data_IF_668438729801
#
_entry.id   IF_668438729801
#
_cell.length_a   1.000
_cell.length_b   1.000
_cell.length_c   1.000
_cell.angle_alpha   90.00
_cell.angle_beta   90.00
_cell.angle_gamma   90.00
#
_symmetry.space_group_name_H-M   'P 1'
#
loop_
_entity.id
_entity.type
_entity.pdbx_description
1 polymer ?
#
# COMPACT_ATOMS: atom_id res chain seq x y z
N UNK A 1 31.82 7.91 38.40
CA UNK A 1 31.08 6.79 37.73
C UNK A 1 29.58 7.03 36.39
N UNK A 2 30.69 7.27 35.71
CA UNK A 2 29.48 7.86 34.46
C UNK A 2 29.85 7.10 32.79
N UNK A 3 30.62 6.00 33.11
CA UNK A 3 31.20 5.30 31.67
C UNK A 3 30.87 4.07 31.86
N UNK A 4 30.79 3.66 32.27
CA UNK A 4 30.33 2.02 32.29
C UNK A 4 29.07 1.32 31.78
N UNK A 5 28.15 2.15 31.79
CA UNK A 5 26.90 1.83 31.44
C UNK A 5 26.59 1.97 30.08
N UNK A 6 27.54 2.58 29.29
CA UNK A 6 27.42 2.64 27.80
C UNK A 6 27.95 1.43 26.64
N UNK A 7 28.50 0.59 27.50
CA UNK A 7 29.61 -0.57 26.95
C UNK A 7 28.71 -1.61 27.34
N UNK A 8 27.59 -1.86 28.03
CA UNK A 8 26.65 -2.96 28.27
C UNK A 8 25.13 -2.70 27.34
N UNK A 9 24.80 -0.90 26.97
CA UNK A 9 23.85 -1.29 25.73
C UNK A 9 24.39 -1.79 24.24
N UNK A 10 25.52 -1.64 23.89
CA UNK A 10 26.15 -2.20 22.84
C UNK A 10 26.58 -3.29 22.64
N UNK A 11 26.82 -4.44 23.78
CA UNK A 11 27.22 -5.77 23.79
C UNK A 11 25.62 -6.91 23.64
N UNK A 12 24.41 -6.29 24.23
CA UNK A 12 22.85 -6.58 24.11
C UNK A 12 22.69 -6.60 22.52
N UNK A 13 22.77 -5.68 21.46
CA UNK A 13 22.27 -5.44 20.35
C UNK A 13 22.93 -6.40 19.49
N UNK A 14 24.10 -7.33 20.13
CA UNK A 14 24.80 -8.34 19.13
C UNK A 14 24.32 -10.03 19.36
N UNK A 15 23.15 -9.96 20.69
CA UNK A 15 22.62 -10.87 20.96
C UNK A 15 21.27 -11.03 20.98
N UNK A 16 20.99 -10.43 19.85
CA UNK A 16 19.44 -10.28 19.65
C UNK A 16 18.91 -11.62 18.55
N UNK A 17 18.77 -12.87 18.81
CA UNK A 17 18.47 -14.17 17.95
C UNK A 17 17.90 -12.88 16.54
N UNK A 18 18.13 -13.51 15.27
CA UNK A 18 17.95 -13.59 13.78
C UNK A 18 16.10 -13.68 14.72
N UNK A 19 15.04 -12.84 14.77
CA UNK A 19 13.99 -13.03 14.92
C UNK A 19 13.47 -13.26 13.77
N UNK A 20 13.14 -14.87 13.58
CA UNK A 20 12.47 -15.50 12.53
C UNK A 20 11.15 -14.43 13.13
N UNK A 21 10.66 -14.08 11.80
CA UNK A 21 9.36 -13.47 11.68
C UNK A 21 8.34 -13.88 11.80
N UNK A 22 8.11 -15.01 13.15
CA UNK A 22 6.87 -15.62 13.47
C UNK A 22 6.12 -14.07 13.95
N UNK A 23 4.73 -13.84 12.87
CA UNK A 23 3.58 -13.32 12.84
C UNK A 23 3.29 -13.88 14.30
N UNK A 24 3.11 -13.59 15.60
CA UNK A 24 2.95 -13.89 16.64
C UNK A 24 1.11 -13.80 17.09
N UNK A 25 0.43 -13.17 15.93
CA UNK A 25 -1.02 -12.89 15.89
C UNK A 25 -1.59 -13.43 14.72
N UNK A 26 -1.07 -14.66 13.95
CA UNK A 26 -1.67 -15.31 12.82
C UNK A 26 -2.49 -16.20 13.09
N UNK A 27 -3.73 -16.42 12.82
CA UNK A 27 -4.31 -17.66 12.71
C UNK A 27 -3.85 -18.95 12.37
N UNK A 28 -3.17 -19.14 11.28
CA UNK A 28 -2.32 -19.61 9.91
C UNK A 28 -0.96 -19.91 10.44
N UNK A 29 -0.37 -21.03 10.42
CA UNK A 29 1.05 -20.88 10.38
C UNK A 29 1.91 -20.22 8.72
N UNK A 30 2.91 -19.74 9.09
CA UNK A 30 3.80 -18.86 7.80
C UNK A 30 3.69 -19.95 7.06
N UNK A 31 3.82 -20.86 7.11
CA UNK A 31 3.65 -22.61 5.62
C UNK A 31 2.06 -22.13 4.96
N UNK A 32 1.02 -22.04 6.13
CA UNK A 32 -0.26 -22.01 5.27
C UNK A 32 -0.46 -20.42 4.52
N UNK A 33 -0.23 -19.92 5.36
CA UNK A 33 0.05 -18.05 4.46
C UNK A 33 0.43 -17.92 3.65
N UNK A 34 1.40 -18.54 3.35
CA UNK A 34 3.20 -18.81 1.71
C UNK A 34 2.07 -19.02 0.86
N UNK A 35 1.34 -19.99 0.87
CA UNK A 35 0.19 -20.72 0.04
C UNK A 35 -0.92 -20.04 -0.53
N UNK A 36 -0.66 -18.83 -0.70
CA UNK A 36 -1.42 -17.33 -1.68
C UNK A 36 -2.19 -17.77 -2.43
N UNK A 37 -2.08 -18.48 -3.44
CA UNK A 37 -2.91 -19.16 -4.45
C UNK A 37 -3.82 -19.77 -4.15
N UNK A 38 -3.69 -20.50 -2.95
CA UNK A 38 -4.44 -21.69 -2.43
C UNK A 38 -5.60 -20.82 -1.77
N UNK A 39 -5.40 -19.66 -1.73
CA UNK A 39 -6.51 -18.83 -0.30
C UNK A 39 -7.16 -18.08 -0.82
N UNK A 40 -6.69 -17.15 -2.02
CA UNK A 40 -7.34 -16.26 -2.80
C UNK A 40 -6.82 -16.15 -4.17
N UNK A 41 -7.92 -16.12 -4.98
CA UNK A 41 -7.50 -15.97 -6.00
C UNK A 41 -7.38 -14.40 -7.02
N UNK A 42 -6.74 -14.16 -7.40
CA UNK A 42 -6.26 -12.64 -8.25
C UNK A 42 -6.03 -12.62 -9.75
N UNK A 43 -7.04 -12.26 -10.22
CA UNK A 43 -7.24 -11.92 -11.75
C UNK A 43 -7.12 -10.75 -12.46
N UNK A 44 -5.72 -10.42 -12.92
CA UNK A 44 -5.61 -9.05 -13.85
C UNK A 44 -6.73 -8.78 -15.31
N UNK A 45 -7.00 -7.72 -15.30
CA UNK A 45 -8.12 -7.80 -16.13
C UNK A 45 -7.26 -6.08 -17.39
N UNK A 46 -7.36 -6.86 -18.42
CA UNK A 46 -6.91 -5.02 -19.09
C UNK A 46 -7.95 -4.55 -19.95
N UNK A 47 -8.05 -3.33 -19.94
CA UNK A 47 -8.96 -2.03 -20.98
C UNK A 47 -10.20 -1.61 -20.01
N UNK A 48 -9.33 -0.86 -18.79
CA UNK A 48 -10.13 0.15 -18.28
C UNK A 48 -10.28 1.81 -18.94
N UNK A 49 -11.10 2.60 -18.65
CA UNK A 49 -10.68 3.72 -19.75
C UNK A 49 -10.51 5.00 -19.18
N UNK A 50 -9.48 5.68 -18.76
CA UNK A 50 -8.50 6.29 -18.05
C UNK A 50 -9.73 7.72 -18.24
N UNK A 51 -10.41 8.08 -17.32
CA UNK A 51 -11.40 9.10 -17.25
C UNK A 51 -11.23 10.07 -15.90
N UNK A 52 -9.78 9.80 -14.99
CA UNK A 52 -9.24 10.86 -14.18
C UNK A 52 -7.71 10.47 -14.19
N UNK A 53 -6.81 10.88 -15.74
CA UNK A 53 -5.56 10.77 -15.73
C UNK A 53 -4.64 11.54 -14.84
N UNK A 54 -5.56 12.73 -14.35
CA UNK A 54 -4.68 14.06 -13.43
C UNK A 54 -5.09 13.75 -11.99
N UNK A 55 -5.78 12.46 -11.50
CA UNK A 55 -6.24 12.99 -9.84
C UNK A 55 -5.23 12.85 -8.93
N UNK A 56 -4.00 12.33 -9.04
CA UNK A 56 -3.02 12.79 -8.03
C UNK A 56 -1.76 13.59 -9.64
N UNK A 57 -0.95 14.63 -8.81
CA UNK A 57 0.33 15.21 -9.27
C UNK A 57 1.32 15.45 -8.39
N UNK A 58 2.63 15.37 -9.28
CA UNK A 58 3.68 16.06 -8.07
C UNK A 58 3.90 16.94 -9.25
N UNK A 59 4.80 18.05 -9.10
CA UNK A 59 5.42 19.20 -9.83
C UNK A 59 6.43 19.69 -8.82
N UNK A 60 7.98 19.85 -9.49
CA UNK A 60 8.90 20.52 -9.29
C UNK A 60 7.94 22.19 -9.15
N UNK A 61 8.49 23.12 -8.25
CA UNK A 61 8.34 24.51 -7.98
C UNK A 61 9.44 24.83 -9.01
N UNK A 62 10.21 24.84 -9.43
CA UNK A 62 11.13 25.29 -10.08
C UNK A 62 12.10 23.88 -11.19
N UNK A 63 12.08 24.32 -12.55
CA UNK A 63 12.69 23.05 -13.31
C UNK A 63 14.46 23.18 -13.01
N UNK A 64 15.19 24.41 -12.83
CA UNK A 64 15.93 24.14 -12.89
C UNK A 64 17.25 24.93 -11.42
N UNK A 65 17.70 24.09 -10.89
CA UNK A 65 17.95 24.50 -9.48
C UNK A 65 19.84 24.30 -9.98
N UNK A 66 20.65 25.85 -9.18
CA UNK A 66 21.76 25.34 -9.31
C UNK A 66 22.07 24.73 -7.85
N UNK A 67 23.86 23.76 -8.22
CA UNK A 67 24.46 22.94 -7.06
C UNK A 67 24.81 23.82 -5.83
N UNK A 68 24.36 25.28 -5.61
CA UNK A 68 24.62 25.53 -3.95
C UNK A 68 22.82 25.64 -3.55
N UNK A 69 21.92 24.92 -4.37
CA UNK A 69 20.73 24.83 -3.75
C UNK A 69 20.44 23.91 -2.48
N UNK A 70 19.75 24.25 -1.28
CA UNK A 70 20.27 23.68 -0.05
C UNK A 70 18.35 22.81 -0.11
N UNK A 71 17.90 23.38 -0.66
CA UNK A 71 16.43 22.50 -0.77
C UNK A 71 15.55 22.65 -1.94
N UNK A 72 15.52 21.12 -2.16
CA UNK A 72 13.92 21.24 -3.32
C UNK A 72 12.52 21.29 -2.90
N UNK A 73 11.37 22.26 -3.84
CA UNK A 73 10.64 22.06 -3.33
C UNK A 73 9.63 21.92 -4.45
N UNK A 74 8.76 20.68 -3.57
CA UNK A 74 7.89 20.48 -4.49
C UNK A 74 6.30 20.57 -4.02
N UNK A 75 5.48 20.48 -5.41
CA UNK A 75 3.99 20.46 -4.93
C UNK A 75 3.44 19.20 -5.10
N UNK A 76 2.83 18.36 -3.91
CA UNK A 76 2.07 17.15 -3.93
C UNK A 76 0.61 17.87 -4.28
N UNK A 77 -0.20 17.17 -4.65
CA UNK A 77 -1.49 17.95 -5.50
C UNK A 77 -2.48 16.69 -5.68
N UNK A 78 -3.24 16.80 -4.76
CA UNK A 78 -4.62 15.78 -5.21
C UNK A 78 -6.21 16.33 -5.77
N UNK A 79 -5.75 16.16 -7.13
CA UNK A 79 -6.61 16.91 -7.80
C UNK A 79 -8.00 16.32 -7.71
N UNK A 80 -8.27 14.66 -7.75
CA UNK A 80 -9.70 14.63 -7.89
C UNK A 80 -9.53 12.89 -7.31
N UNK A 81 -8.20 12.51 -6.49
CA UNK A 81 -8.40 10.96 -5.85
C UNK A 81 -8.68 11.02 -4.66
N UNK A 82 -8.96 9.72 -3.95
CA UNK A 82 -8.98 9.69 -2.69
C UNK A 82 -8.17 10.46 -1.61
N UNK A 83 -8.69 10.67 -0.36
CA UNK A 83 -7.84 11.15 0.33
C UNK A 83 -6.71 10.22 0.80
N UNK A 84 -5.36 10.84 0.40
CA UNK A 84 -3.91 9.61 0.80
C UNK A 84 -3.29 10.56 1.80
N UNK A 85 -2.26 10.28 2.34
CA UNK A 85 -1.24 10.21 3.43
C UNK A 85 0.11 10.29 2.51
N UNK A 86 0.74 11.32 2.74
CA UNK A 86 1.97 11.58 1.83
C UNK A 86 3.12 10.68 2.44
N UNK A 87 3.94 10.14 1.62
CA UNK A 87 4.77 9.21 2.21
C UNK A 87 6.56 9.29 1.71
N UNK A 88 7.23 8.60 1.84
CA UNK A 88 8.89 9.03 1.23
C UNK A 88 9.28 9.02 0.02
N UNK A 89 9.42 10.21 0.18
CA UNK A 89 10.56 10.24 -1.22
C UNK A 89 11.79 9.73 -2.00
N UNK A 90 12.17 9.16 -2.93
CA UNK A 90 13.20 9.04 -3.40
C UNK A 90 13.62 9.76 -4.54
N UNK A 91 14.83 9.87 -4.86
CA UNK A 91 15.53 10.69 -5.78
C UNK A 91 16.36 9.34 -6.91
N UNK A 92 16.07 9.89 -8.19
CA UNK A 92 16.84 9.31 -9.41
C UNK A 92 17.98 9.91 -9.81
N UNK A 93 18.95 9.87 -10.22
CA UNK A 93 20.10 10.46 -11.43
C UNK A 93 19.86 9.90 -12.65
N UNK A 94 20.28 10.85 -13.56
CA UNK A 94 20.04 9.85 -15.25
C UNK A 94 21.68 9.96 -15.27
N UNK A 95 22.64 8.84 -15.51
CA UNK A 95 23.44 8.48 -16.02
C UNK A 95 23.69 7.18 -16.82
N UNK A 96 23.93 8.00 -17.99
CA UNK A 96 24.46 7.44 -19.26
C UNK A 96 22.62 6.53 -20.09
N UNK A 97 21.91 7.70 -20.12
CA UNK A 97 20.36 7.39 -20.29
C UNK A 97 19.88 6.46 -19.58
N UNK A 98 20.10 5.95 -18.10
CA UNK A 98 18.96 5.64 -17.50
C UNK A 98 19.01 5.92 -16.36
N UNK A 99 17.93 6.05 -15.28
CA UNK A 99 18.08 6.06 -13.73
C UNK A 99 18.09 5.44 -13.11
N UNK A 100 19.34 6.19 -12.35
CA UNK A 100 19.79 5.19 -10.99
C UNK A 100 19.04 5.75 -9.85
N UNK A 101 19.50 4.57 -8.84
CA UNK A 101 18.95 5.77 -7.32
C UNK A 101 20.18 6.35 -6.77
N UNK A 102 19.64 7.50 -6.50
CA UNK A 102 20.71 8.98 -5.97
C UNK A 102 20.35 8.23 -4.52
N UNK A 103 21.86 8.44 -3.58
CA UNK A 103 22.12 7.39 -1.70
C UNK A 103 21.42 8.65 -1.13
N UNK A 104 20.70 8.33 -0.75
CA UNK A 104 20.55 8.95 0.66
C UNK A 104 21.37 8.68 2.00
N UNK A 105 21.25 9.52 3.06
CA UNK A 105 22.32 9.42 3.92
C UNK A 105 21.74 7.97 5.04
N UNK A 106 22.26 6.99 5.42
CA UNK A 106 21.52 5.73 6.07
C UNK A 106 21.01 6.14 7.35
N UNK A 107 20.70 6.86 8.09
CA UNK A 107 19.55 6.99 9.36
C UNK A 107 19.00 8.10 9.44
N UNK A 108 17.83 8.62 8.41
CA UNK A 108 16.79 8.91 9.05
C UNK A 108 15.63 8.11 8.21
N UNK A 109 14.75 7.46 10.15
CA UNK A 109 13.26 7.39 9.52
C UNK A 109 12.70 8.45 9.32
N UNK A 110 12.53 8.80 8.06
CA UNK A 110 11.85 9.95 7.23
C UNK A 110 10.06 9.66 7.82
N UNK A 111 10.00 9.53 9.20
CA UNK A 111 8.57 9.57 8.95
C UNK A 111 8.14 11.21 9.27
N UNK A 112 7.57 11.00 7.97
CA UNK A 112 6.94 11.93 7.17
C UNK A 112 5.07 11.25 8.06
N UNK A 113 4.86 12.45 8.65
CA UNK A 113 3.56 11.58 9.96
C UNK A 113 2.44 12.31 8.99
N UNK A 114 1.81 11.11 8.18
CA UNK A 114 0.40 11.62 8.62
C UNK A 114 -0.16 12.77 8.06
N UNK A 115 0.41 13.75 7.11
CA UNK A 115 -0.59 14.44 6.18
C UNK A 115 -0.94 14.33 5.15
N UNK A 116 -2.70 14.12 5.65
CA UNK A 116 -3.31 13.70 5.02
C UNK A 116 -3.08 14.91 3.91
N UNK A 117 -3.51 14.60 2.38
CA UNK A 117 -3.74 15.06 1.36
C UNK A 117 -5.35 15.08 0.57
N UNK A 118 -6.24 15.88 0.95
CA UNK A 118 -7.53 15.73 0.59
C UNK A 118 -7.50 15.92 -0.74
N UNK A 119 -8.81 15.96 -1.25
CA UNK A 119 -9.47 16.19 -2.75
C UNK A 119 -9.24 17.20 -3.23
N UNK A 120 -8.48 18.37 -3.60
CA UNK A 120 -8.75 19.65 -4.29
C UNK A 120 -7.19 19.95 -3.08
N UNK A 121 -6.65 19.69 -2.62
CA UNK A 121 -5.28 19.97 -1.62
C UNK A 121 -4.08 19.55 -2.62
N UNK A 122 -3.21 20.80 -1.91
CA UNK A 122 -1.56 20.70 -2.38
C UNK A 122 -0.97 21.15 -1.38
N UNK A 123 0.11 20.46 -0.94
CA UNK A 123 0.69 20.26 -0.28
C UNK A 123 2.59 20.37 -0.25
N UNK A 124 2.80 21.37 0.11
CA UNK A 124 4.50 21.28 -0.01
C UNK A 124 5.47 20.06 0.72
N UNK A 125 5.95 19.34 -0.50
CA UNK A 125 7.23 18.81 -0.08
C UNK A 125 8.53 18.81 0.12
N UNK A 126 9.55 19.12 1.25
CA UNK A 126 10.62 20.18 1.15
C UNK A 126 11.98 19.10 1.24
N UNK A 127 12.53 18.58 0.02
CA UNK A 127 13.99 17.87 -0.45
C UNK A 127 14.75 18.50 0.29
N UNK A 128 15.84 18.06 1.18
CA UNK A 128 16.71 19.19 1.75
C UNK A 128 18.03 18.28 1.43
N UNK A 129 18.98 18.90 0.91
CA UNK A 129 20.49 18.43 0.32
C UNK A 129 21.50 17.92 1.63
N UNK A 130 20.58 17.85 2.39
CA UNK A 130 21.13 17.46 3.82
C UNK A 130 20.67 15.96 4.17
N UNK A 131 20.01 15.38 3.53
CA UNK A 131 19.31 14.14 2.94
C UNK A 131 19.75 13.38 2.28
N UNK A 132 20.93 13.96 1.64
CA UNK A 132 21.97 12.94 0.56
C UNK A 132 23.04 12.49 0.43
N UNK A 133 23.37 11.41 0.23
CA UNK A 133 24.79 11.09 1.03
C UNK A 133 25.95 11.92 0.76
N UNK A 134 25.79 12.76 -0.93
CA UNK A 134 26.70 13.28 -1.91
C UNK A 134 25.78 14.92 -2.15
N UNK A 135 26.38 15.85 -2.75
CA UNK A 135 25.94 16.91 -3.23
C UNK A 135 25.09 16.68 -4.12
N UNK A 136 24.57 17.21 -4.91
CA UNK A 136 23.71 17.00 -6.29
C UNK A 136 24.73 17.81 -7.12
N UNK A 137 25.18 17.11 -8.53
CA UNK A 137 25.88 17.72 -9.63
C UNK A 137 25.05 17.71 -10.56
N UNK A 138 25.30 19.05 -11.61
CA UNK A 138 24.89 19.18 -12.86
C UNK A 138 24.54 17.98 -13.35
N UNK A 139 22.99 17.35 -12.98
CA UNK A 139 22.20 16.34 -14.18
C UNK A 139 20.96 17.00 -14.25
N UNK A 140 20.45 15.69 -14.93
CA UNK A 140 18.92 15.98 -14.67
C UNK A 140 18.80 14.84 -13.28
N UNK A 141 17.35 15.21 -13.11
CA UNK A 141 17.14 14.22 -11.60
C UNK A 141 15.64 13.83 -12.10
N UNK A 142 14.73 12.94 -11.10
CA UNK A 142 13.60 12.52 -10.81
C UNK A 142 13.26 12.20 -9.58
N UNK A 143 12.41 12.87 -8.77
CA UNK A 143 11.81 12.69 -7.74
C UNK A 143 10.90 11.28 -8.20
N UNK A 144 10.81 10.60 -7.15
CA UNK A 144 9.66 9.75 -7.03
C UNK A 144 9.34 10.04 -6.14
N UNK A 145 7.56 9.64 -5.69
CA UNK A 145 6.94 9.95 -4.57
C UNK A 145 5.70 9.01 -4.84
N UNK A 146 5.31 8.55 -3.43
CA UNK A 146 4.34 7.68 -3.50
C UNK A 146 3.32 8.24 -2.22
N UNK A 147 1.58 8.18 -2.61
CA UNK A 147 1.09 8.79 -1.50
C UNK A 147 0.50 6.95 -0.96
N UNK A 148 -0.22 6.91 -0.14
CA UNK A 148 -0.71 6.06 0.66
C UNK A 148 -2.75 6.07 0.59
N UNK A 149 -3.34 5.66 0.28
CA UNK A 149 -4.80 5.51 0.13
C UNK A 149 -5.36 4.59 0.72
N UNK A 150 -6.23 4.53 1.40
CA UNK A 150 -6.97 4.18 2.25
C UNK A 150 -8.47 3.70 1.81
N UNK A 151 -8.86 3.16 1.19
CA UNK A 151 -10.27 2.79 0.10
C UNK A 151 -10.86 1.70 0.65
N UNK A 152 -12.38 1.43 0.47
CA UNK A 152 -13.17 0.53 0.90
C UNK A 152 -14.83 0.73 0.56
N UNK A 153 -15.13 -0.64 0.23
CA UNK A 153 -16.87 -0.37 0.09
C UNK A 153 -17.26 -1.51 0.64
N UNK A 154 -18.65 -1.75 0.82
CA UNK A 154 -19.33 -2.57 1.60
C UNK A 154 -19.82 -3.68 0.66
N UNK A 155 -20.62 -4.75 1.46
CA UNK A 155 -21.37 -6.04 0.67
C UNK A 155 -22.01 -6.63 2.27
N UNK A 156 -23.51 -7.19 1.45
CA UNK A 156 -24.21 -8.32 2.34
C UNK A 156 -24.05 -9.51 1.87
N UNK A 157 -23.64 -9.88 2.83
CA UNK A 157 -23.67 -11.57 2.60
C UNK A 157 -25.06 -11.61 3.80
N UNK A 158 -26.03 -12.70 2.25
CA UNK A 158 -27.15 -13.40 2.87
C UNK A 158 -26.63 -14.74 2.85
N UNK A 159 -27.88 -15.83 3.33
CA UNK A 159 -28.07 -16.94 3.19
C UNK A 159 -27.65 -17.89 1.75
N UNK A 160 -27.82 -16.60 0.50
CA UNK A 160 -27.72 -17.06 -1.16
C UNK A 160 -26.90 -16.44 -2.03
N UNK A 161 -26.87 -15.10 -1.29
CA UNK A 161 -25.78 -14.60 -1.85
C UNK A 161 -24.97 -13.73 -1.39
N UNK A 162 -24.07 -12.89 -2.44
CA UNK A 162 -23.48 -11.91 -1.93
C UNK A 162 -23.68 -10.26 -2.81
N UNK A 163 -23.76 -9.70 -2.38
CA UNK A 163 -24.64 -8.25 -2.86
C UNK A 163 -23.89 -6.87 -2.61
N UNK A 164 -23.83 -6.34 -3.15
CA UNK A 164 -23.00 -4.88 -3.11
C UNK A 164 -23.99 -4.10 -2.60
N UNK A 165 -23.22 -3.09 -1.60
CA UNK A 165 -23.85 -1.80 -1.73
C UNK A 165 -23.62 -0.72 -2.31
N UNK A 166 -24.46 -0.10 -3.42
CA UNK A 166 -24.06 0.60 -4.43
C UNK A 166 -23.13 1.71 -3.74
N UNK A 167 -24.31 2.19 -2.89
CA UNK A 167 -23.94 3.96 -2.36
C UNK A 167 -22.39 3.81 -1.60
N UNK A 168 -21.79 2.91 -1.51
CA UNK A 168 -20.56 2.85 -0.84
C UNK A 168 -19.53 2.01 -1.68
N UNK A 169 -19.77 2.09 -3.33
CA UNK A 169 -18.97 1.90 -4.56
C UNK A 169 -18.06 2.95 -4.55
N UNK A 170 -16.99 2.59 -5.19
CA UNK A 170 -16.06 4.03 -5.73
C UNK A 170 -16.30 3.85 -6.65
N UNK A 171 -16.31 4.90 -7.55
CA UNK A 171 -16.65 5.17 -9.05
C UNK A 171 -16.06 6.51 -9.30
N UNK A 172 -14.34 6.64 -9.57
CA UNK A 172 -13.86 7.93 -9.21
C UNK A 172 -12.49 7.30 -10.05
N UNK A 173 -11.74 8.23 -9.72
CA UNK A 173 -10.06 7.89 -10.07
C UNK A 173 -9.87 6.56 -10.11
N UNK A 174 -10.00 5.93 -8.15
CA UNK A 174 -9.72 4.37 -8.36
C UNK A 174 -11.76 3.81 -8.51
N UNK A 175 -12.27 3.03 -9.18
CA UNK A 175 -13.12 2.12 -8.82
C UNK A 175 -13.04 1.19 -7.89
N UNK A 176 -13.41 0.92 -6.99
CA UNK A 176 -13.25 -0.15 -5.98
C UNK A 176 -15.22 -0.50 -5.44
N UNK A 177 -15.27 -2.01 -6.43
CA UNK A 177 -16.73 -2.34 -5.69
C UNK A 177 -16.73 -3.97 -5.36
N UNK A 178 -17.78 -4.43 -4.74
CA UNK A 178 -18.05 -6.14 -4.96
C UNK A 178 -18.58 -6.18 -5.82
N UNK A 179 -18.43 -7.55 -6.48
CA UNK A 179 -19.37 -7.51 -7.46
C UNK A 179 -20.10 -8.83 -7.18
N UNK A 180 -21.56 -8.52 -7.41
CA UNK A 180 -22.49 -9.77 -7.20
C UNK A 180 -22.68 -11.15 -7.13
N UNK A 181 -22.39 -11.97 -6.28
CA UNK A 181 -22.02 -13.53 -6.41
C UNK A 181 -22.96 -14.28 -5.61
N UNK A 182 -22.73 -16.02 -5.76
CA UNK A 182 -23.26 -16.86 -4.92
C UNK A 182 -22.70 -16.42 -3.73
N UNK A 183 -23.33 -17.34 -2.26
CA UNK A 183 -22.56 -16.99 -1.01
C UNK A 183 -21.31 -18.34 -1.17
N UNK A 184 -20.21 -18.09 -2.06
CA UNK A 184 -19.09 -19.04 -2.30
C UNK A 184 -17.89 -18.34 -1.93
N UNK A 185 -18.07 -16.87 -2.37
CA UNK A 185 -16.54 -15.86 -2.58
C UNK A 185 -16.62 -14.60 -2.85
N UNK A 186 -16.44 -13.84 -2.02
CA UNK A 186 -16.40 -12.54 -2.59
C UNK A 186 -15.21 -12.09 -3.52
N UNK A 187 -15.64 -11.55 -4.50
CA UNK A 187 -15.21 -10.90 -5.98
C UNK A 187 -15.38 -9.21 -5.28
N UNK A 188 -14.42 -8.95 -5.74
CA UNK A 188 -13.65 -7.47 -5.31
C UNK A 188 -13.03 -6.94 -6.63
N UNK A 189 -13.59 -5.97 -7.54
CA UNK A 189 -13.09 -5.90 -8.47
C UNK A 189 -12.25 -3.82 -8.22
N UNK A 190 -11.30 -3.87 -8.67
CA UNK A 190 -10.52 -2.78 -8.25
C UNK A 190 -9.95 -2.55 -9.77
N UNK A 191 -10.13 -1.06 -9.94
CA UNK A 191 -10.39 -0.79 -11.76
C UNK A 191 -9.31 0.80 -11.23
N UNK A 192 -8.04 0.84 -12.00
CA UNK A 192 -6.84 2.43 -12.15
C UNK A 192 -7.66 2.93 -13.02
N UNK A 193 -8.71 4.53 -13.00
CA UNK A 193 -8.89 4.81 -13.94
C UNK A 193 -7.99 6.46 -14.15
N UNK A 194 -6.62 5.92 -13.75
CA UNK A 194 -5.51 7.28 -13.91
C UNK A 194 -4.60 6.85 -14.80
N UNK A 195 -3.50 7.43 -14.92
CA UNK A 195 -2.29 7.66 -15.66
C UNK A 195 -0.94 7.31 -15.02
N UNK A 196 -1.55 6.93 -13.31
CA UNK A 196 -0.55 6.15 -12.74
C UNK A 196 0.17 4.99 -12.55
N UNK A 197 0.85 4.51 -11.66
CA UNK A 197 1.27 2.72 -11.49
C UNK A 197 0.75 3.02 -9.90
N UNK A 198 -0.45 2.17 -9.56
CA UNK A 198 -0.67 1.85 -8.79
C UNK A 198 -0.61 0.37 -7.90
N UNK A 199 0.08 0.21 -6.40
CA UNK A 199 0.27 -0.86 -5.99
C UNK A 199 -0.99 -1.25 -4.87
N UNK A 200 -1.66 -2.00 -4.99
CA UNK A 200 -2.53 -2.40 -3.80
C UNK A 200 -1.66 -3.47 -2.88
N UNK A 201 -0.96 -2.76 -1.58
CA UNK A 201 -0.57 -2.94 -0.97
C UNK A 201 -0.33 -4.34 -0.39
N UNK A 202 -1.19 -5.17 0.09
CA UNK A 202 -2.11 -6.29 1.20
C UNK A 202 -3.42 -6.56 -0.30
N UNK A 203 -3.72 -7.97 0.36
CA UNK A 203 -4.71 -8.18 -0.21
C UNK A 203 -6.00 -7.61 0.61
N UNK A 204 -7.41 -7.61 0.13
CA UNK A 204 -8.43 -7.01 0.36
C UNK A 204 -9.12 -7.30 1.65
N UNK A 205 -8.73 -6.40 2.90
CA UNK A 205 -9.31 -6.66 3.99
C UNK A 205 -10.96 -7.03 4.51
N UNK A 206 -11.20 -7.69 5.33
CA UNK A 206 -12.83 -8.44 5.33
C UNK A 206 -13.08 -8.10 6.90
N UNK A 207 -13.78 -7.00 7.00
CA UNK A 207 -14.06 -6.72 8.44
C UNK A 207 -15.26 -6.20 8.35
N UNK A 208 -15.95 -6.09 9.97
CA UNK A 208 -17.56 -5.50 9.98
C UNK A 208 -16.60 -4.11 10.48
N UNK A 209 -18.44 -3.35 11.15
CA UNK A 209 -18.22 -1.82 11.88
C UNK A 209 -17.42 -1.65 12.78
N UNK A 210 -17.52 -3.45 13.82
CA UNK A 210 -17.27 -3.43 14.87
C UNK A 210 -15.44 -3.78 15.58
N UNK A 211 -15.70 -4.84 14.31
CA UNK A 211 -14.83 -5.95 14.46
C UNK A 211 -13.96 -5.71 13.21
N UNK A 212 -12.14 -5.64 13.58
CA UNK A 212 -11.27 -5.68 12.73
C UNK A 212 -11.18 -7.00 12.04
N UNK A 213 -10.73 -7.81 11.03
CA UNK A 213 -10.25 -8.70 10.49
C UNK A 213 -11.26 -10.36 11.01
N UNK A 214 -12.70 -10.06 10.11
CA UNK A 214 -13.48 -11.43 10.51
C UNK A 214 -13.06 -12.12 9.65
N UNK A 215 -12.03 -12.32 8.55
CA UNK A 215 -11.99 -13.48 7.97
C UNK A 215 -10.22 -14.04 8.18
N UNK A 216 -9.36 -15.24 8.20
CA UNK A 216 -8.45 -15.68 8.60
C UNK A 216 -7.44 -15.68 6.98
N UNK A 217 -7.53 -15.53 6.07
CA UNK A 217 -7.36 -15.19 4.87
C UNK A 217 -6.90 -13.87 4.74
N UNK A 218 -7.40 -12.93 5.24
CA UNK A 218 -7.29 -12.02 4.42
C UNK A 218 -6.84 -10.64 5.94
N UNK A 219 -5.84 -10.75 6.04
CA UNK A 219 -5.23 -9.93 7.08
C UNK A 219 -4.05 -9.20 6.42
N UNK A 220 -4.35 -7.74 6.20
CA UNK A 220 -3.27 -6.73 6.08
C UNK A 220 -2.15 -6.36 6.74
N UNK A 221 -0.62 -6.33 6.81
CA UNK A 221 0.36 -6.20 7.57
C UNK A 221 1.69 -6.81 7.19
N UNK A 222 1.81 -8.09 6.90
CA UNK A 222 2.31 -9.16 7.02
C UNK A 222 3.79 -8.78 5.77
N UNK A 223 5.27 -8.60 6.03
CA UNK A 223 5.98 -8.21 4.96
C UNK A 223 5.91 -9.00 3.57
N UNK A 224 5.76 -10.38 3.78
CA UNK A 224 5.86 -11.37 2.73
C UNK A 224 4.40 -11.39 2.04
N UNK A 225 3.52 -10.80 2.71
CA UNK A 225 1.94 -10.58 1.85
C UNK A 225 2.51 -9.37 0.90
N UNK A 226 3.10 -8.31 1.01
CA UNK A 226 3.48 -7.16 0.57
C UNK A 226 4.25 -7.80 -0.51
N UNK A 227 4.90 -8.35 -0.14
CA UNK A 227 5.93 -8.80 -1.14
C UNK A 227 5.57 -9.35 -2.32
N UNK A 228 4.66 -10.39 -2.32
CA UNK A 228 4.02 -11.15 -2.82
C UNK A 228 3.25 -10.04 -3.80
N UNK A 229 2.35 -9.55 -3.34
CA UNK A 229 1.22 -8.35 -4.03
C UNK A 229 2.33 -7.54 -4.73
N UNK A 230 3.26 -7.39 -4.42
CA UNK A 230 4.21 -6.53 -5.51
C UNK A 230 4.98 -7.56 -6.69
N UNK A 231 4.83 -8.30 -6.90
CA UNK A 231 4.83 -9.06 -7.80
C UNK A 231 3.87 -9.12 -8.47
N UNK A 232 2.27 -9.67 -8.32
CA UNK A 232 1.35 -9.63 -9.21
C UNK A 232 0.56 -8.49 -9.38
N UNK A 233 0.30 -7.49 -8.50
CA UNK A 233 -0.74 -6.44 -8.21
C UNK A 233 -0.49 -5.13 -8.56
N UNK A 234 0.36 -5.04 -8.78
CA UNK A 234 0.84 -3.30 -9.55
C UNK A 234 0.36 -3.07 -10.82
N UNK A 235 -0.55 -2.26 -10.68
CA UNK A 235 -1.29 -1.77 -12.11
C UNK A 235 -0.66 -0.67 -12.82
N UNK A 236 -0.12 -0.40 -14.01
CA UNK A 236 -0.40 0.63 -14.93
C UNK A 236 -1.90 1.55 -15.17
N UNK A 237 -1.86 2.37 -15.25
CA UNK A 237 -3.15 3.13 -15.69
C UNK A 237 -3.71 2.62 -17.09
N UNK A 238 -5.05 2.37 -16.72
CA UNK A 238 -6.21 1.43 -17.38
C UNK A 238 -6.20 0.30 -16.96
N UNK A 239 -5.70 -0.05 -16.28
CA UNK A 239 -5.42 -1.34 -15.92
C UNK A 239 -6.66 -1.80 -14.51
N UNK A 240 -7.24 -3.24 -14.36
CA UNK A 240 -7.56 -3.86 -13.48
C UNK A 240 -7.39 -4.78 -12.94
N UNK A 241 -7.80 -5.07 -11.54
CA UNK A 241 -7.42 -6.69 -10.74
C UNK A 241 -9.13 -7.30 -10.62
N UNK A 242 -9.38 -8.57 -10.49
CA UNK A 242 -10.40 -9.03 -9.57
C UNK A 242 -9.59 -10.07 -8.91
N UNK A 243 -9.88 -9.46 -7.19
CA UNK A 243 -9.97 -10.95 -6.13
C UNK A 243 -11.09 -11.76 -5.94
N UNK A 244 -10.80 -12.82 -5.61
CA UNK A 244 -11.56 -13.92 -5.14
C UNK A 244 -11.00 -14.15 -4.11
N UNK A 245 -12.13 -13.52 -3.38
CA UNK A 245 -11.81 -14.54 -1.60
C UNK A 245 -13.24 -15.77 -1.25
N UNK A 246 -12.65 -16.48 -0.74
CA UNK A 246 -13.62 -17.58 -0.21
C UNK A 246 -14.39 -17.53 0.42
N UNK A 247 -15.85 -17.53 1.04
CA UNK A 247 -16.63 -17.36 1.98
C UNK A 247 -16.21 -18.53 3.45
N UNK A 248 -15.70 -19.09 3.21
CA UNK A 248 -15.26 -20.36 3.89
C UNK A 248 -14.09 -20.63 4.20
N UNK A 249 -13.50 -21.38 5.36
CA UNK A 249 -12.43 -21.97 5.36
C UNK A 249 -12.81 -23.28 6.14
N UNK A 250 -11.52 -24.13 5.95
CA UNK A 250 -10.99 -25.17 7.62
C UNK A 250 -10.35 -24.84 8.57
N UNK A 251 -11.28 -24.49 9.24
CA UNK A 251 -10.80 -24.44 11.05
C UNK A 251 -9.90 -25.41 11.54
N UNK A 252 -9.38 -26.48 10.98
CA UNK A 252 -8.28 -27.34 11.46
C UNK A 252 -6.74 -26.94 10.50
N UNK A 253 -6.96 -26.09 9.85
CA UNK A 253 -5.65 -24.82 9.38
C UNK A 253 -5.63 -24.25 10.59
N UNK A 254 -6.18 -23.36 11.37
CA UNK A 254 -6.03 -22.76 12.16
C UNK A 254 -5.18 -23.13 13.64
N UNK A 255 -4.01 -22.57 13.66
CA UNK A 255 -2.79 -22.88 14.28
C UNK A 255 -3.59 -22.02 15.90
N UNK A 256 -3.33 -21.01 15.89
CA UNK A 256 -3.36 -20.57 17.44
C UNK A 256 -4.79 -20.72 18.16
N UNK A 257 -5.17 -21.51 19.04
CA UNK A 257 -5.91 -21.00 19.78
C UNK A 257 -7.15 -20.21 20.10
N UNK A 258 -6.65 -19.60 20.38
CA UNK A 258 -7.51 -18.03 20.61
C UNK A 258 -8.26 -17.62 19.12
N UNK A 259 -8.05 -18.08 17.76
CA UNK A 259 -8.14 -17.32 16.81
C UNK A 259 -9.15 -18.72 16.53
N UNK A 260 -9.22 -19.72 16.80
CA UNK A 260 -9.83 -21.36 16.44
C UNK A 260 -11.12 -21.08 16.98
N UNK A 261 -11.54 -20.11 18.36
CA UNK A 261 -12.53 -20.30 18.79
C UNK A 261 -13.44 -18.91 18.29
N UNK A 262 -12.54 -18.01 17.18
CA UNK A 262 -13.17 -16.62 16.81
C UNK A 262 -12.97 -17.13 15.22
N UNK A 263 -12.81 -18.33 14.81
CA UNK A 263 -13.23 -18.67 13.99
C UNK A 263 -13.94 -20.08 13.32
N UNK A 264 -14.02 -20.72 14.56
CA UNK A 264 -14.81 -21.97 14.35
C UNK A 264 -15.87 -21.75 13.62
N UNK A 265 -16.70 -21.05 13.03
CA UNK A 265 -17.93 -21.08 12.58
C UNK A 265 -17.93 -21.85 10.63
N UNK A 266 -16.19 -21.91 10.95
CA UNK A 266 -15.48 -21.99 9.67
C UNK A 266 -16.16 -21.42 8.23
N UNK A 267 -16.98 -20.57 8.35
CA UNK A 267 -17.43 -19.62 7.49
C UNK A 267 -17.64 -17.84 8.11
N UNK A 268 -17.62 -17.14 7.05
CA UNK A 268 -18.59 -15.69 7.34
C UNK A 268 -20.07 -16.10 7.63
N UNK A 269 -20.80 -15.84 8.17
CA UNK A 269 -22.15 -15.40 8.57
C UNK A 269 -22.82 -14.31 7.69
N UNK A 270 -24.04 -14.52 7.68
CA UNK A 270 -24.80 -13.41 6.88
C UNK A 270 -24.72 -11.83 7.90
N UNK A 271 -24.57 -11.12 6.99
CA UNK A 271 -24.47 -9.63 7.96
C UNK A 271 -23.63 -8.56 7.12
N UNK A 272 -23.10 -7.70 7.17
CA UNK A 272 -22.26 -6.49 6.73
C UNK A 272 -21.10 -6.70 6.75
N UNK A 273 -20.40 -6.55 6.14
CA UNK A 273 -19.08 -6.56 5.90
C UNK A 273 -18.62 -5.08 4.93
N UNK A 274 -17.46 -4.61 5.89
CA UNK A 274 -16.44 -3.65 5.02
C UNK A 274 -15.22 -4.49 4.42
N UNK A 275 -14.73 -3.92 3.20
CA UNK A 275 -14.21 -4.33 1.82
C UNK A 275 -12.86 -3.45 2.13
N UNK A 276 -11.81 -3.65 3.20
CA UNK A 276 -10.72 -2.24 2.78
C UNK A 276 -9.74 -2.93 1.67
N UNK A 277 -8.70 -1.71 0.75
CA UNK A 277 -7.83 -1.80 0.28
C UNK A 277 -6.72 -0.64 0.26
N UNK A 278 -6.10 -1.02 0.37
CA UNK A 278 -4.20 0.41 0.91
C UNK A 278 -4.03 0.11 -0.59
N UNK A 279 -3.46 1.59 -0.92
CA UNK A 279 -2.94 1.62 -2.06
C UNK A 279 -1.76 2.24 -1.97
N UNK A 280 -0.20 1.51 -2.70
CA UNK A 280 0.66 3.41 -3.01
C UNK A 280 0.35 3.30 -4.61
N UNK A 281 -0.01 5.03 -4.90
CA UNK A 281 0.30 5.43 -5.73
C UNK A 281 1.31 6.43 -6.09
N UNK A 282 1.76 5.84 -7.26
CA UNK A 282 3.22 6.71 -7.39
C UNK A 282 3.36 7.53 -8.31
N UNK A 283 4.30 8.57 -8.47
CA UNK A 283 4.40 9.79 -8.48
C UNK A 283 5.56 10.10 -8.87
N UNK A 284 6.31 10.75 -9.85
CA UNK A 284 7.07 11.72 -10.65
C UNK A 284 7.37 12.61 -11.33
N UNK A 285 8.17 13.42 -10.97
CA UNK A 285 8.84 14.65 -11.39
C UNK A 285 9.92 15.10 -11.64
N UNK A 286 10.41 15.63 -12.45
CA UNK A 286 11.58 15.92 -12.99
C UNK A 286 12.47 17.22 -13.09
N UNK A 287 13.64 17.42 -12.26
CA UNK A 287 14.05 18.71 -12.51
C UNK A 287 15.65 18.78 -12.62
N UNK A 288 16.42 19.43 -13.43
CA UNK A 288 17.69 20.05 -13.53
C UNK A 288 18.49 20.67 -12.77
N UNK A 289 19.85 20.22 -12.28
CA UNK A 289 21.04 21.22 -11.53
C UNK A 289 21.71 21.64 -13.04
N UNK A 290 21.73 22.56 -12.75
CA UNK A 290 23.13 23.64 -13.65
C UNK A 290 23.98 24.51 -12.98
#
# INVERSE_FOLDING_TARGET
MKKIAYLLSVYLFCLLPKLQAQDIDFPLSLSEIEKYESRIRIQRLPAVTITHADAYKIRTRQPVYSPRTKEIVLDIINMDGPTAELEYHNLKQMVNGKWLGFPFIDNLVFAIGGRDLSKGDTLPEHIRMSEFKYPLKPNRYQANFYVFANIHTYCNLTGKSIVSIKETEMDGAFAFKVLPSDNDSIRILFENHTNLEVQPVFFPSISTDEQYMVHPFARSGWVGEANYMKSRARLKGGEAILFTIPVSWDVNRITDRNDKERFQAGRLLSGKYRIGLQLEIYMDTEFEVK
#
